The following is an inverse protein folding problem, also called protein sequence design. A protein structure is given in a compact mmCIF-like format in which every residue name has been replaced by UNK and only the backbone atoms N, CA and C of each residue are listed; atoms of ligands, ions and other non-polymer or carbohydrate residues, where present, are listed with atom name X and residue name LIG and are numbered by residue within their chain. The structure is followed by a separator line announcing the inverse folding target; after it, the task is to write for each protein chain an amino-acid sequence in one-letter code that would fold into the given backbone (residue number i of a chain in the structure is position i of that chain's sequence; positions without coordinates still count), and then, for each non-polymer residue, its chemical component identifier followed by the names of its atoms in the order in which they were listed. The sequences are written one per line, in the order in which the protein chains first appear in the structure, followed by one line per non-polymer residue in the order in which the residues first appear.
data_IF_785160599733
#
_entry.id   IF_785160599733
#
_cell.length_a   1.000
_cell.length_b   1.000
_cell.length_c   1.000
_cell.angle_alpha   90.00
_cell.angle_beta   90.00
_cell.angle_gamma   90.00
#
_symmetry.space_group_name_H-M   'P 1'
#
loop_
_entity.id
_entity.type
_entity.pdbx_description
1 polymer ?
#
# COMPACT_ATOMS: atom_id res chain seq x y z
N UNK A 1 20.28 1.67 -28.37
CA UNK A 1 21.27 0.23 -28.08
C UNK A 1 20.77 -0.98 -28.71
N UNK A 2 21.30 -2.39 -29.37
CA UNK A 2 20.36 -3.42 -29.46
C UNK A 2 20.68 -4.34 -28.50
N UNK A 3 19.76 -4.73 -27.83
CA UNK A 3 19.32 -5.68 -26.84
C UNK A 3 20.40 -7.06 -27.49
N UNK A 4 20.99 -7.48 -26.21
CA UNK A 4 21.95 -9.21 -26.25
C UNK A 4 21.28 -9.85 -26.07
N UNK A 5 21.72 -10.95 -26.02
CA UNK A 5 21.67 -12.02 -25.24
C UNK A 5 21.55 -12.11 -23.61
N UNK A 6 22.50 -11.59 -23.02
CA UNK A 6 22.89 -11.30 -21.65
C UNK A 6 21.68 -10.33 -20.90
N UNK A 7 21.02 -9.47 -21.67
CA UNK A 7 20.18 -8.58 -21.28
C UNK A 7 18.68 -9.29 -21.58
N UNK A 8 18.02 -10.17 -22.53
CA UNK A 8 17.11 -11.37 -22.36
C UNK A 8 17.18 -12.26 -21.07
N UNK A 9 18.44 -12.32 -20.70
CA UNK A 9 18.87 -13.53 -19.27
C UNK A 9 18.15 -12.56 -18.34
N UNK A 10 18.74 -11.18 -18.07
CA UNK A 10 18.47 -10.14 -17.04
C UNK A 10 16.95 -10.48 -17.21
N UNK A 11 16.48 -9.67 -17.87
CA UNK A 11 15.07 -9.58 -17.79
C UNK A 11 13.78 -11.35 -17.63
N UNK A 12 14.87 -11.96 -17.98
CA UNK A 12 14.01 -13.42 -17.55
C UNK A 12 13.89 -13.46 -16.74
N UNK A 13 15.73 -14.03 -15.62
CA UNK A 13 15.40 -13.53 -14.31
C UNK A 13 15.05 -12.73 -13.47
N UNK A 14 14.19 -11.56 -14.08
CA UNK A 14 13.73 -10.24 -13.11
C UNK A 14 12.35 -11.19 -13.09
N UNK A 15 11.60 -11.22 -14.41
CA UNK A 15 10.12 -11.99 -15.09
C UNK A 15 10.16 -12.80 -13.83
N UNK A 16 10.85 -14.22 -13.43
CA UNK A 16 10.77 -14.78 -12.64
C UNK A 16 10.64 -14.50 -10.82
N UNK A 17 11.77 -13.61 -10.81
CA UNK A 17 11.72 -12.75 -9.36
C UNK A 17 10.44 -11.96 -8.95
N UNK A 18 9.84 -11.31 -10.06
CA UNK A 18 8.75 -11.06 -10.06
C UNK A 18 7.33 -11.87 -9.34
N UNK A 19 7.63 -12.80 -10.77
CA UNK A 19 6.43 -13.92 -10.61
C UNK A 19 6.71 -14.68 -9.16
N UNK A 20 7.26 -14.77 -8.75
CA UNK A 20 7.67 -15.18 -7.48
C UNK A 20 7.21 -14.82 -6.00
N UNK A 21 7.60 -13.64 -5.98
CA UNK A 21 7.93 -12.98 -5.28
C UNK A 21 6.75 -11.81 -4.60
N UNK A 22 6.01 -11.21 -5.72
CA UNK A 22 5.62 -10.28 -5.98
C UNK A 22 4.14 -10.41 -6.50
N UNK A 23 4.28 -10.70 -7.73
CA UNK A 23 3.14 -10.72 -8.63
C UNK A 23 2.28 -11.59 -7.65
N UNK A 24 0.65 -11.43 -8.35
CA UNK A 24 -0.45 -12.10 -7.42
C UNK A 24 -0.46 -12.03 -5.98
N UNK A 25 0.39 -10.91 -5.42
CA UNK A 25 0.48 -10.72 -4.06
C UNK A 25 -0.22 -8.89 -3.80
N UNK A 26 -0.71 -8.86 -3.28
CA UNK A 26 -1.25 -7.04 -2.51
C UNK A 26 -0.35 -6.98 -1.14
N UNK A 27 -0.01 -5.63 -0.84
CA UNK A 27 0.64 -5.38 0.50
C UNK A 27 -0.26 -3.78 0.55
N UNK A 28 -0.16 -4.15 1.69
CA UNK A 28 -0.86 -2.36 2.47
C UNK A 28 0.37 -2.44 3.65
N UNK A 29 0.71 -0.77 3.11
CA UNK A 29 1.34 0.04 3.83
C UNK A 29 0.73 0.80 4.74
N UNK A 30 1.01 0.50 6.13
CA UNK A 30 0.79 1.56 7.43
C UNK A 30 1.63 2.58 7.47
N UNK A 31 1.42 4.07 6.95
CA UNK A 31 2.54 4.97 7.40
C UNK A 31 2.01 6.10 7.92
N UNK A 32 2.69 6.99 8.59
CA UNK A 32 2.10 8.21 9.40
C UNK A 32 3.00 8.26 10.50
N UNK A 33 2.56 9.07 11.42
CA UNK A 33 2.93 9.24 12.98
C UNK A 33 1.78 9.54 13.99
N UNK A 34 1.99 9.42 15.20
CA UNK A 34 1.45 9.14 16.34
C UNK A 34 -0.28 9.56 16.12
N UNK A 35 -1.12 8.64 16.36
CA UNK A 35 -2.36 8.82 16.38
C UNK A 35 -3.01 9.16 14.42
N UNK A 36 -2.22 9.15 13.85
CA UNK A 36 -2.63 9.37 12.11
C UNK A 36 -2.08 8.61 11.36
N UNK A 37 -2.12 7.34 11.32
CA UNK A 37 -1.93 5.93 10.82
C UNK A 37 -2.43 5.84 9.55
N UNK A 38 -2.14 6.32 8.35
CA UNK A 38 -2.43 6.23 7.13
C UNK A 38 -2.21 4.83 6.37
N UNK A 39 -2.73 4.27 4.87
CA UNK A 39 -2.81 3.52 4.41
C UNK A 39 -2.87 3.21 2.87
N UNK A 40 -1.69 2.68 2.56
CA UNK A 40 -1.87 2.28 1.00
C UNK A 40 -1.58 1.43 0.60
N UNK A 41 -2.49 0.83 -0.60
CA UNK A 41 -2.70 -0.85 -1.02
C UNK A 41 -1.97 -0.36 -2.05
N UNK A 42 -0.66 -1.94 -2.87
CA UNK A 42 0.26 -1.25 -3.57
C UNK A 42 -0.12 -2.62 -4.00
N UNK A 43 -0.64 -2.95 -5.35
CA UNK A 43 -0.73 -4.29 -6.02
C UNK A 43 0.38 -4.92 -7.16
N UNK A 44 1.12 -5.74 -7.62
CA UNK A 44 1.93 -5.97 -8.50
C UNK A 44 1.23 -7.13 -9.51
N UNK A 45 0.89 -6.46 -10.53
CA UNK A 45 0.60 -7.32 -11.50
C UNK A 45 0.92 -7.77 -12.79
N UNK A 46 1.34 -8.78 -13.60
CA UNK A 46 1.91 -9.40 -14.90
C UNK A 46 1.87 -8.39 -16.15
N UNK A 47 0.63 -7.63 -15.80
CA UNK A 47 0.49 -6.87 -17.19
C UNK A 47 1.71 -5.77 -17.09
N UNK A 48 2.03 -5.22 -15.87
CA UNK A 48 2.72 -4.21 -15.83
C UNK A 48 4.57 -4.83 -15.18
N UNK A 49 4.75 -5.57 -15.59
CA UNK A 49 6.13 -5.67 -15.59
C UNK A 49 6.75 -5.02 -16.56
N UNK A 50 7.05 -4.14 -17.63
CA UNK A 50 7.70 -3.71 -18.42
C UNK A 50 7.99 -2.30 -18.07
N UNK A 51 6.98 -1.44 -17.12
CA UNK A 51 7.09 -0.08 -16.50
C UNK A 51 7.91 -0.34 -15.39
N UNK A 52 8.05 -1.54 -14.13
CA UNK A 52 8.81 -1.96 -13.04
C UNK A 52 10.54 -2.37 -13.77
N UNK A 53 10.98 -2.84 -14.60
CA UNK A 53 11.85 -3.00 -15.15
C UNK A 53 12.12 -1.97 -16.35
N UNK A 54 11.83 -0.41 -16.21
CA UNK A 54 11.89 0.39 -17.35
C UNK A 54 12.70 0.34 -18.96
N UNK A 55 11.36 -0.70 -19.35
CA UNK A 55 11.46 -1.21 -20.53
C UNK A 55 10.51 -0.23 -21.51
N UNK A 56 11.15 0.25 -22.27
CA UNK A 56 10.03 0.89 -23.44
C UNK A 56 9.32 0.32 -24.53
N UNK A 57 8.31 0.40 -24.13
CA UNK A 57 7.10 0.09 -24.71
C UNK A 57 7.49 0.22 -26.38
N UNK A 58 7.47 1.43 -26.71
CA UNK A 58 7.48 2.04 -28.10
C UNK A 58 8.85 1.39 -28.50
N UNK A 59 9.78 0.92 -28.32
CA UNK A 59 10.50 0.76 -28.73
C UNK A 59 10.86 -1.15 -28.79
N UNK A 60 9.92 -1.84 -27.42
CA UNK A 60 9.88 -3.07 -28.12
C UNK A 60 8.65 -3.58 -28.82
N UNK A 61 9.39 -4.79 -29.50
CA UNK A 61 8.52 -5.35 -30.71
C UNK A 61 7.40 -6.01 -30.05
N UNK A 62 6.93 -6.40 -29.14
CA UNK A 62 5.91 -7.22 -28.22
C UNK A 62 5.47 -6.56 -27.00
N UNK A 63 4.22 -6.48 -26.96
CA UNK A 63 3.46 -6.55 -26.53
C UNK A 63 4.18 -6.28 -24.84
N UNK A 64 3.41 -5.62 -23.73
CA UNK A 64 3.86 -5.91 -22.39
C UNK A 64 3.75 -7.59 -21.82
N UNK A 65 2.66 -7.78 -21.96
CA UNK A 65 1.99 -9.07 -21.72
C UNK A 65 3.11 -9.72 -21.75
N UNK A 66 3.24 -9.55 -23.15
CA UNK A 66 3.77 -10.82 -24.20
C UNK A 66 5.49 -10.88 -23.67
N UNK A 67 6.06 -9.93 -23.35
CA UNK A 67 6.97 -9.44 -22.90
C UNK A 67 7.76 -10.48 -21.32
N UNK A 68 6.06 -10.08 -20.58
CA UNK A 68 6.36 -10.85 -19.66
C UNK A 68 6.16 -12.67 -19.66
N UNK A 69 5.26 -13.07 -20.49
CA UNK A 69 4.96 -14.20 -20.33
C UNK A 69 6.56 -14.62 -20.96
N UNK A 70 6.53 -14.64 -22.14
CA UNK A 70 8.34 -14.80 -22.90
C UNK A 70 9.64 -14.75 -21.79
N UNK A 71 9.34 -13.81 -21.22
CA UNK A 71 10.66 -13.69 -19.99
C UNK A 71 10.85 -15.08 -19.02
N UNK A 72 9.30 -14.90 -18.53
CA UNK A 72 8.88 -16.49 -17.56
C UNK A 72 9.33 -17.67 -18.48
N UNK A 73 8.45 -17.95 -19.29
CA UNK A 73 8.74 -19.01 -19.68
C UNK A 73 10.49 -19.66 -20.70
N UNK A 74 11.43 -18.29 -20.76
CA UNK A 74 12.60 -18.82 -21.02
C UNK A 74 12.50 -18.57 -22.97
N UNK A 75 11.56 -18.17 -23.23
CA UNK A 75 11.59 -18.10 -24.75
C UNK A 75 11.51 -16.53 -25.30
N UNK A 76 11.84 -15.59 -24.36
CA UNK A 76 12.59 -14.38 -24.96
C UNK A 76 13.69 -14.37 -25.73
N UNK A 77 13.76 -13.15 -26.60
CA UNK A 77 14.79 -12.91 -27.69
C UNK A 77 15.20 -11.90 -27.79
N UNK A 78 16.09 -11.62 -28.10
CA UNK A 78 16.85 -9.84 -28.48
C UNK A 78 16.14 -8.85 -29.21
N UNK A 79 15.57 -9.87 -30.47
CA UNK A 79 14.74 -9.03 -31.43
C UNK A 79 13.41 -8.90 -30.65
N UNK A 80 12.58 -9.35 -29.53
CA UNK A 80 11.80 -8.93 -29.01
C UNK A 80 11.48 -7.62 -28.16
N UNK A 81 13.20 -7.46 -27.91
CA UNK A 81 13.27 -6.23 -26.71
C UNK A 81 13.58 -5.11 -27.81
N UNK A 82 14.74 -5.44 -29.27
CA UNK A 82 14.39 -4.13 -30.21
C UNK A 82 15.68 -3.15 -29.69
N UNK A 83 15.06 -1.99 -28.93
CA UNK A 83 16.15 -0.55 -28.90
C UNK A 83 16.04 -0.36 -27.54
N UNK A 84 14.47 -1.03 -26.61
CA UNK A 84 13.89 -0.59 -25.69
C UNK A 84 14.65 -0.73 -24.29
N UNK A 85 16.03 -0.97 -24.28
CA UNK A 85 16.98 -1.00 -23.23
C UNK A 85 17.69 0.23 -23.34
N UNK A 86 16.91 1.04 -22.18
CA UNK A 86 18.00 2.16 -21.61
C UNK A 86 19.24 1.87 -20.91
N UNK A 87 19.81 2.81 -20.76
CA UNK A 87 21.53 3.16 -20.34
C UNK A 87 21.29 2.72 -18.59
N UNK A 88 19.88 2.78 -18.30
CA UNK A 88 19.75 3.02 -16.85
C UNK A 88 18.91 1.69 -16.49
N UNK A 89 19.06 -0.01 -16.91
CA UNK A 89 18.42 -1.28 -16.85
C UNK A 89 19.36 -1.18 -15.44
N UNK A 90 18.58 -1.36 -14.73
CA UNK A 90 19.71 -2.28 -13.01
C UNK A 90 20.18 -3.52 -13.55
N UNK A 91 21.21 -3.76 -12.82
CA UNK A 91 22.42 -4.85 -13.20
C UNK A 91 21.41 -6.45 -12.51
N UNK A 92 21.30 -7.89 -12.75
CA UNK A 92 20.53 -9.05 -12.18
C UNK A 92 20.23 -9.42 -11.05
N UNK A 93 21.57 -8.77 -10.56
CA UNK A 93 21.35 -9.19 -8.87
C UNK A 93 21.27 -7.98 -7.44
N UNK A 94 20.26 -6.60 -8.33
CA UNK A 94 20.40 -5.55 -7.67
C UNK A 94 19.00 -5.78 -7.97
N UNK A 95 17.83 -5.76 -9.26
CA UNK A 95 16.86 -5.99 -9.07
C UNK A 95 16.12 -7.25 -8.18
N UNK A 96 16.71 -7.70 -8.54
CA UNK A 96 16.58 -9.29 -7.80
C UNK A 96 16.24 -9.21 -6.30
N UNK A 97 17.87 -8.45 -5.82
CA UNK A 97 17.27 -7.95 -4.40
C UNK A 97 16.15 -7.13 -4.13
N UNK A 98 16.11 -6.07 -5.19
CA UNK A 98 14.92 -5.37 -4.53
C UNK A 98 13.88 -5.76 -4.43
N UNK A 99 13.28 -6.74 -5.27
CA UNK A 99 12.26 -7.41 -5.30
C UNK A 99 11.99 -8.29 -3.84
N UNK A 100 13.09 -9.02 -3.39
CA UNK A 100 12.89 -9.53 -2.38
C UNK A 100 13.32 -8.53 -1.25
N UNK A 101 13.96 -7.80 -1.45
CA UNK A 101 14.04 -5.90 -0.12
C UNK A 101 13.19 -5.46 0.28
N UNK A 102 12.47 -5.26 -0.80
CA UNK A 102 11.07 -4.20 -0.24
C UNK A 102 10.31 -4.33 0.35
N UNK A 103 9.71 -5.61 0.83
CA UNK A 103 9.15 -6.69 1.82
C UNK A 103 9.78 -6.09 3.09
N UNK A 104 11.58 -6.19 2.97
CA UNK A 104 12.26 -6.44 4.45
C UNK A 104 12.86 -4.91 4.55
N UNK A 105 12.83 -4.29 3.71
CA UNK A 105 13.87 -2.77 3.88
C UNK A 105 13.05 -1.66 3.52
N UNK A 106 11.69 -1.54 3.00
CA UNK A 106 11.43 -0.39 3.28
C UNK A 106 10.97 0.12 4.46
N UNK A 107 10.98 1.19 5.15
CA UNK A 107 10.78 2.13 5.81
C UNK A 107 9.98 3.74 6.32
N UNK A 108 9.99 4.25 4.66
CA UNK A 108 9.46 5.73 4.79
C UNK A 108 8.78 5.41 3.34
N UNK A 109 7.40 6.39 3.44
CA UNK A 109 6.74 6.90 2.53
C UNK A 109 7.42 8.37 2.28
N UNK A 110 6.93 9.12 0.93
CA UNK A 110 7.30 10.53 0.89
C UNK A 110 5.93 10.99 -0.54
N UNK A 111 5.74 12.17 -0.75
CA UNK A 111 5.20 12.52 -1.85
C UNK A 111 6.33 12.36 -2.84
N UNK A 112 6.07 12.36 -4.47
CA UNK A 112 7.27 12.56 -5.50
C UNK A 112 6.74 14.20 -5.56
N UNK A 113 8.28 14.61 -5.71
CA UNK A 113 8.38 15.80 -6.55
C UNK A 113 7.92 15.78 -7.78
N UNK A 114 7.06 16.55 -8.46
CA UNK A 114 6.72 15.92 -9.86
C UNK A 114 7.92 17.08 -10.96
N UNK A 115 8.43 17.92 -10.37
CA UNK A 115 9.31 18.94 -11.07
C UNK A 115 10.54 18.48 -11.22
N UNK A 116 10.62 16.78 -10.29
CA UNK A 116 12.79 16.62 -10.27
C UNK A 116 12.59 15.34 -10.73
N UNK A 117 11.56 14.03 -10.84
CA UNK A 117 11.43 13.16 -11.20
C UNK A 117 11.33 12.50 -12.91
N UNK A 118 10.80 13.19 -13.65
CA UNK A 118 10.25 12.78 -15.01
C UNK A 118 9.66 11.56 -15.46
N UNK A 119 9.41 10.92 -13.83
CA UNK A 119 8.42 9.32 -13.44
C UNK A 119 6.66 10.37 -13.46
N UNK A 120 6.19 9.50 -13.78
CA UNK A 120 5.16 9.67 -13.29
C UNK A 120 4.46 8.51 -12.36
N UNK A 121 4.73 9.29 -11.34
CA UNK A 121 4.81 9.47 -9.82
C UNK A 121 4.36 9.96 -9.01
N UNK A 122 3.31 9.41 -7.75
CA UNK A 122 3.15 10.36 -6.71
C UNK A 122 3.63 9.92 -5.42
N UNK A 123 4.13 8.64 -5.10
CA UNK A 123 4.69 8.28 -3.70
C UNK A 123 6.19 7.92 -4.07
N UNK A 124 6.99 8.04 -2.74
CA UNK A 124 7.99 7.01 -3.00
C UNK A 124 8.18 6.47 -1.83
N UNK A 125 8.63 5.23 -1.76
CA UNK A 125 8.64 4.25 -0.43
C UNK A 125 10.15 3.90 -0.76
N UNK A 126 10.74 4.30 0.65
CA UNK A 126 12.21 4.64 0.48
C UNK A 126 12.52 3.80 1.59
N UNK A 127 14.18 3.02 1.55
CA UNK A 127 14.90 2.61 2.99
C UNK A 127 16.20 2.18 2.93
N UNK A 128 16.65 1.85 3.72
CA UNK A 128 18.11 1.43 3.88
C UNK A 128 18.90 0.75 2.76
N UNK A 129 18.32 0.36 1.78
CA UNK A 129 18.59 -0.71 0.84
C UNK A 129 18.19 -0.77 -0.89
N UNK A 130 16.90 -0.27 -0.73
CA UNK A 130 16.25 0.14 -1.77
C UNK A 130 14.85 1.10 -1.65
N UNK A 131 14.93 2.16 -2.54
CA UNK A 131 14.02 2.66 -2.97
C UNK A 131 13.12 2.41 -4.10
N UNK A 132 12.28 3.09 -4.11
CA UNK A 132 10.65 2.79 -5.38
C UNK A 132 10.03 3.80 -5.74
N UNK A 133 9.79 4.45 -7.19
CA UNK A 133 8.85 5.42 -7.34
C UNK A 133 7.55 5.04 -7.54
N UNK A 134 6.54 4.66 -6.86
CA UNK A 134 5.45 4.22 -7.01
C UNK A 134 4.57 5.57 -7.62
N UNK A 135 3.97 5.22 -8.96
CA UNK A 135 3.40 6.08 -9.62
C UNK A 135 1.94 5.47 -9.61
N UNK A 136 0.68 6.07 -9.08
CA UNK A 136 -0.92 5.94 -9.45
C UNK A 136 -0.92 5.83 -10.92
N UNK A 137 -0.44 4.91 -11.64
CA UNK A 137 -1.55 4.89 -13.22
C UNK A 137 -2.83 4.77 -12.99
N UNK A 138 -3.19 6.11 -13.23
CA UNK A 138 -4.70 5.98 -12.91
C UNK A 138 -4.52 6.39 -14.82
N UNK A 139 -4.84 5.08 -15.43
CA UNK A 139 -5.15 5.04 -16.65
C UNK A 139 -6.05 3.95 -16.91
N UNK A 140 -7.45 4.45 -17.26
CA UNK A 140 -8.75 4.01 -17.46
C UNK A 140 -9.29 3.68 -16.11
N UNK A 141 -9.47 4.46 -15.47
CA UNK A 141 -10.53 4.02 -14.33
C UNK A 141 -11.98 4.04 -14.82
N UNK A 142 -12.47 3.31 -15.64
CA UNK A 142 -13.92 2.55 -16.20
C UNK A 142 -14.18 3.01 -14.37
N UNK A 143 -15.05 3.35 -13.64
CA UNK A 143 -15.22 4.11 -12.45
C UNK A 143 -16.00 2.34 -11.92
N UNK A 144 -15.51 1.90 -10.37
CA UNK A 144 -16.09 1.32 -9.65
C UNK A 144 -14.80 0.40 -8.97
N UNK A 145 -14.15 0.79 -8.21
CA UNK A 145 -13.47 0.34 -7.23
C UNK A 145 -11.89 1.23 -6.62
N UNK A 146 -12.38 0.76 -5.53
CA UNK A 146 -11.18 1.26 -4.61
C UNK A 146 -9.89 1.29 -5.37
N UNK A 147 -9.83 2.72 -4.70
CA UNK A 147 -8.29 3.73 -5.54
C UNK A 147 -6.74 2.35 -5.14
N UNK A 148 -6.75 1.59 -5.72
CA UNK A 148 -5.12 0.55 -5.48
C UNK A 148 -4.31 1.16 -6.11
N UNK A 149 -3.23 1.41 -5.49
CA UNK A 149 -1.91 2.28 -6.33
C UNK A 149 -0.90 0.82 -6.56
N UNK A 150 -0.28 1.39 -7.79
CA UNK A 150 0.36 0.24 -8.48
C UNK A 150 1.52 0.94 -8.88
N UNK A 151 2.95 0.03 -8.79
CA UNK A 151 4.39 0.48 -9.25
C UNK A 151 4.50 0.88 -10.24
N UNK A 152 5.01 2.48 -10.98
CA UNK A 152 4.89 2.70 -12.01
C UNK A 152 6.54 2.59 -12.49
N UNK A 153 7.74 2.49 -11.59
CA UNK A 153 9.10 2.34 -11.86
C UNK A 153 9.80 1.54 -10.41
N UNK A 154 10.79 0.88 -11.19
CA UNK A 154 11.92 0.82 -9.91
C UNK A 154 13.23 1.46 -10.01
N UNK A 155 13.29 2.76 -9.16
CA UNK A 155 14.41 3.47 -9.32
C UNK A 155 15.26 3.24 -8.34
N UNK A 156 16.45 3.30 -8.47
CA UNK A 156 18.09 2.96 -7.29
C UNK A 156 18.26 4.50 -7.00
N UNK A 157 18.07 4.92 -6.22
CA UNK A 157 18.51 6.59 -6.01
C UNK A 157 19.21 5.68 -4.92
N UNK A 158 20.27 6.41 -5.10
CA UNK A 158 20.96 6.55 -3.36
C UNK A 158 19.92 7.83 -2.29
N UNK A 159 19.86 7.82 -0.95
CA UNK A 159 19.23 8.20 -0.08
C UNK A 159 19.05 10.05 -0.36
N UNK A 160 20.74 10.31 -0.63
CA UNK A 160 20.77 11.82 -1.02
C UNK A 160 19.75 11.85 -2.05
N UNK A 161 19.75 11.57 -3.00
CA UNK A 161 18.85 11.52 -4.57
C UNK A 161 17.41 11.59 -4.04
N UNK A 162 16.56 10.46 -3.49
CA UNK A 162 15.66 10.22 -2.75
C UNK A 162 15.13 12.01 -1.95
N UNK A 163 16.32 12.12 -1.63
CA UNK A 163 15.82 13.51 -0.59
C UNK A 163 15.85 14.58 -1.64
N UNK A 164 16.32 14.55 -2.97
CA UNK A 164 16.36 15.65 -3.94
C UNK A 164 14.73 15.32 -4.67
N UNK A 165 14.70 14.29 -4.69
CA UNK A 165 13.25 13.77 -5.52
C UNK A 165 12.26 14.06 -4.61
N UNK A 166 11.96 13.44 -3.39
CA UNK A 166 10.92 13.73 -2.78
C UNK A 166 10.43 15.14 -2.68
N UNK A 167 9.22 15.49 -2.17
CA UNK A 167 8.84 16.76 -2.01
C UNK A 167 7.92 16.52 -0.33
N UNK A 168 8.37 17.41 0.36
CA UNK A 168 7.21 17.34 1.44
C UNK A 168 8.51 16.71 2.59
N UNK A 169 7.13 15.80 3.68
CA UNK A 169 7.45 15.22 4.83
C UNK A 169 7.79 13.52 4.38
N UNK A 170 8.62 12.92 4.90
CA UNK A 170 8.79 11.94 5.00
C UNK A 170 8.22 10.77 6.04
N UNK A 171 7.25 10.47 6.01
CA UNK A 171 6.49 9.51 6.94
C UNK A 171 7.25 8.49 7.17
N UNK A 172 7.11 7.51 8.71
CA UNK A 172 7.66 6.10 8.94
C UNK A 172 6.84 5.38 8.21
N UNK A 173 7.30 4.20 8.01
CA UNK A 173 6.10 3.42 7.95
C UNK A 173 5.52 2.36 9.30
N UNK A 174 4.76 2.03 9.73
CA UNK A 174 4.05 1.72 11.04
C UNK A 174 4.25 0.10 10.68
N UNK A 175 3.55 -0.01 9.44
CA UNK A 175 3.45 -1.73 9.38
C UNK A 175 3.65 -2.19 8.38
N UNK A 176 3.60 -2.94 7.38
CA UNK A 176 3.35 -3.47 6.46
C UNK A 176 3.11 -4.87 6.17
N UNK A 177 1.88 -5.01 5.75
CA UNK A 177 1.22 -6.67 5.49
C UNK A 177 1.29 -7.11 4.30
N UNK A 178 1.04 -8.42 3.84
CA UNK A 178 0.66 -8.98 2.40
C UNK A 178 -0.45 -10.30 2.34
N UNK A 179 -1.19 -9.62 1.26
CA UNK A 179 -2.01 -10.80 1.30
C UNK A 179 -1.85 -11.41 -0.59
N UNK A 180 -2.36 -12.63 -0.24
CA UNK A 180 -2.31 -12.97 -1.84
C UNK A 180 -3.61 -12.30 -2.61
N UNK A 181 -3.35 -12.17 -3.71
CA UNK A 181 -4.35 -11.26 -4.65
C UNK A 181 -6.06 -11.89 -4.15
N UNK A 182 -6.28 -13.07 -3.90
CA UNK A 182 -7.15 -14.07 -3.80
C UNK A 182 -7.74 -14.54 -2.81
N UNK A 183 -7.28 -13.55 -1.15
CA UNK A 183 -7.19 -13.74 -0.07
C UNK A 183 -8.55 -12.36 0.61
N UNK A 184 -9.29 -12.97 1.55
CA UNK A 184 -10.31 -11.66 1.62
C UNK A 184 -9.59 -10.66 2.49
N UNK A 185 -8.57 -11.21 3.35
CA UNK A 185 -8.04 -9.94 4.09
C UNK A 185 -6.17 -10.37 4.08
N UNK A 186 -5.76 -9.10 5.03
CA UNK A 186 -4.06 -9.07 4.46
C UNK A 186 -3.31 -10.43 5.90
N UNK A 187 -2.90 -11.24 5.49
CA UNK A 187 -2.66 -11.82 6.43
C UNK A 187 -1.42 -12.41 7.35
N UNK A 188 -0.52 -11.88 6.76
CA UNK A 188 1.07 -11.99 6.60
C UNK A 188 1.48 -10.66 7.31
N UNK A 189 2.20 -10.52 8.34
CA UNK A 189 2.65 -9.12 8.75
C UNK A 189 4.46 -9.18 8.23
N UNK A 190 4.86 -8.17 7.80
CA UNK A 190 6.12 -8.18 6.75
C UNK A 190 6.93 -7.44 7.56
N UNK A 191 6.51 -6.43 8.30
CA UNK A 191 7.39 -5.46 8.78
C UNK A 191 6.56 -4.77 9.83
N UNK A 192 6.86 -4.51 11.00
CA UNK A 192 6.12 -3.51 11.81
C UNK A 192 7.22 -2.79 12.63
N UNK A 193 7.48 -1.32 12.77
CA UNK A 193 8.24 -0.40 13.48
C UNK A 193 7.73 -0.36 14.93
N UNK A 194 8.49 -1.01 15.96
CA UNK A 194 8.49 -0.98 17.33
C UNK A 194 8.70 0.07 18.32
N UNK A 195 9.07 1.45 17.43
CA UNK A 195 9.05 2.51 18.29
C UNK A 195 7.68 3.50 17.90
N UNK A 196 6.85 3.13 16.74
CA UNK A 196 5.52 3.61 16.57
C UNK A 196 4.50 2.63 16.71
N UNK A 197 4.88 1.37 17.12
CA UNK A 197 3.51 0.67 17.48
C UNK A 197 2.68 1.10 18.51
N UNK A 198 3.17 1.14 19.71
CA UNK A 198 1.72 1.67 20.79
C UNK A 198 1.40 2.93 20.30
N UNK A 199 2.19 4.38 19.92
CA UNK A 199 1.27 5.34 19.60
C UNK A 199 0.73 5.22 17.98
N UNK A 200 0.69 4.43 17.19
CA UNK A 200 -0.44 4.16 16.14
C UNK A 200 -1.02 3.04 16.47
N UNK A 201 -1.57 2.68 18.04
CA UNK A 201 -1.88 1.16 17.90
C UNK A 201 -3.81 1.35 17.82
N UNK A 202 -3.90 2.50 18.35
CA UNK A 202 -6.09 2.51 17.53
C UNK A 202 -6.06 2.88 16.43
N UNK A 203 -4.97 3.15 15.68
CA UNK A 203 -5.09 3.70 14.27
C UNK A 203 -4.96 2.51 13.33
N UNK A 204 -4.19 1.87 13.60
CA UNK A 204 -3.32 0.29 12.91
C UNK A 204 -4.65 -0.29 13.31
N UNK A 205 -4.60 -0.49 14.67
CA UNK A 205 -5.86 -1.55 14.97
C UNK A 205 -7.08 -1.48 14.00
N UNK A 206 -7.43 0.03 14.29
CA UNK A 206 -8.46 0.07 13.13
C UNK A 206 -8.39 -0.89 11.71
N UNK A 207 -7.43 -0.17 11.19
CA UNK A 207 -6.79 -0.86 9.73
C UNK A 207 -6.56 -2.51 9.71
N UNK A 208 -6.22 -2.91 10.73
CA UNK A 208 -6.06 -4.63 10.17
C UNK A 208 -7.66 -4.35 10.71
N UNK A 209 -8.18 -4.33 11.47
CA UNK A 209 -9.85 -4.97 11.76
C UNK A 209 -10.43 -4.96 10.11
N UNK A 210 -10.26 -3.99 9.60
CA UNK A 210 -11.22 -3.29 8.61
C UNK A 210 -10.49 -4.14 7.43
N UNK A 211 -9.02 -4.46 7.01
CA UNK A 211 -8.93 -5.07 5.71
C UNK A 211 -7.76 -6.55 6.07
N UNK A 212 -6.95 -6.90 7.52
CA UNK A 212 -6.72 -7.86 8.05
C UNK A 212 -7.19 -9.36 8.21
N UNK A 213 -6.95 -10.22 7.75
CA UNK A 213 -7.61 -11.64 8.57
C UNK A 213 -6.86 -11.68 9.89
N UNK A 214 -7.32 -10.72 11.20
CA UNK A 214 -7.27 -10.71 12.11
C UNK A 214 -7.11 -12.15 13.10
N UNK A 215 -7.55 -13.04 12.53
CA UNK A 215 -7.18 -14.61 13.49
C UNK A 215 -6.11 -15.15 12.73
N UNK A 216 -5.82 -15.30 11.81
CA UNK A 216 -4.43 -15.60 11.05
C UNK A 216 -3.03 -14.42 11.43
N UNK A 217 -3.73 -13.27 11.35
CA UNK A 217 -2.45 -12.52 12.06
C UNK A 217 -2.35 -12.94 13.22
N UNK A 218 -3.21 -13.02 14.28
CA UNK A 218 -3.15 -13.14 15.63
C UNK A 218 -2.26 -14.21 15.92
N UNK A 219 -3.05 -15.25 15.69
CA UNK A 219 -2.15 -16.67 15.81
C UNK A 219 -0.94 -16.71 15.34
N UNK A 220 -0.48 -16.03 14.05
CA UNK A 220 0.68 -15.90 13.49
C UNK A 220 1.79 -15.07 14.26
N UNK A 221 1.53 -13.44 14.92
CA UNK A 221 2.45 -12.71 15.37
C UNK A 221 1.55 -12.47 16.68
N UNK A 222 0.95 -12.99 17.81
CA UNK A 222 0.17 -12.84 19.47
C UNK A 222 0.26 -11.72 19.67
N UNK A 223 1.50 -11.58 20.38
CA UNK A 223 2.32 -10.43 20.63
C UNK A 223 1.89 -9.11 20.50
N UNK A 224 2.14 -9.17 18.91
CA UNK A 224 1.99 -7.92 18.30
C UNK A 224 0.88 -7.60 18.27
N UNK A 225 -0.11 -8.67 17.48
CA UNK A 225 -1.30 -8.33 17.58
C UNK A 225 -2.39 -8.11 18.59
N UNK A 226 -1.87 -8.76 20.04
CA UNK A 226 -2.56 -8.49 20.99
C UNK A 226 -2.12 -7.05 21.46
N UNK A 227 -0.91 -6.16 21.33
CA UNK A 227 -0.62 -4.92 21.57
C UNK A 227 -1.48 -3.83 20.46
N UNK A 228 -1.46 -4.49 19.28
CA UNK A 228 -2.09 -3.46 18.26
C UNK A 228 -3.62 -3.47 18.51
N UNK A 229 -4.05 -4.63 18.71
CA UNK A 229 -5.54 -4.94 19.70
C UNK A 229 -6.36 -4.07 20.92
N UNK A 230 -4.71 -3.66 21.35
CA UNK A 230 -5.15 -3.07 22.56
C UNK A 230 -5.68 -4.38 23.81
N UNK A 231 -5.34 -5.25 23.68
CA UNK A 231 -5.91 -6.93 24.57
C UNK A 231 -4.18 -6.67 25.37
N UNK A 232 -3.84 -5.63 26.30
CA UNK A 232 -3.26 -6.00 27.68
C UNK A 232 -3.25 -7.12 28.31
N UNK A 233 -2.15 -8.25 28.03
CA UNK A 233 -2.91 -9.41 28.83
C UNK A 233 -2.49 -9.28 30.25
N UNK A 234 -1.70 -8.24 30.92
CA UNK A 234 -1.38 -7.95 32.24
C UNK A 234 -2.99 -6.74 32.29
N UNK A 235 -3.97 -6.69 31.78
CA UNK A 235 -4.57 -5.46 31.73
C UNK A 235 -6.12 -6.77 31.81
N UNK A 236 -6.40 -7.27 33.20
CA UNK A 236 -7.22 -7.82 33.28
C UNK A 236 -8.64 -6.46 32.98
N UNK A 237 -9.48 -6.95 32.01
CA UNK A 237 -10.80 -6.07 31.81
C UNK A 237 -12.00 -6.44 32.54
N UNK A 238 -11.91 -5.66 33.48
CA UNK A 238 -12.37 -5.28 34.68
C UNK A 238 -14.28 -5.29 34.06
N UNK A 239 -14.78 -6.19 34.28
CA UNK A 239 -16.03 -6.63 33.67
C UNK A 239 -17.37 -4.82 34.34
N UNK A 240 -16.68 -5.45 35.82
CA UNK A 240 -17.42 -3.90 36.16
C UNK A 240 -17.57 -2.67 35.34
N UNK A 241 -15.86 -2.15 34.95
CA UNK A 241 -16.11 -0.90 34.31
C UNK A 241 -16.64 -0.89 33.18
N UNK A 242 -16.61 -1.60 32.46
CA UNK A 242 -17.54 -2.53 30.91
C UNK A 242 -18.70 -2.33 31.18
N UNK A 243 -19.15 -2.68 32.48
CA UNK A 243 -21.06 -2.18 32.74
C UNK A 243 -21.03 -0.97 32.70
N UNK A 244 -20.38 -0.03 33.35
CA UNK A 244 -20.29 1.21 33.71
C UNK A 244 -20.39 1.73 32.39
N UNK A 245 -19.72 1.48 31.44
CA UNK A 245 -19.25 2.32 29.87
C UNK A 245 -20.56 1.73 28.84
N UNK A 246 -21.14 0.77 29.20
CA UNK A 246 -22.11 0.11 28.28
C UNK A 246 -23.83 1.13 28.79
N UNK A 247 -23.81 1.32 30.27
CA UNK A 247 -24.74 2.43 31.35
C UNK A 247 -24.55 3.68 30.40
N UNK A 248 -23.41 3.81 30.42
CA UNK A 248 -23.57 5.59 30.30
C UNK A 248 -23.41 5.81 28.78
N UNK A 249 -23.02 5.00 27.52
CA UNK A 249 -23.47 4.95 26.56
C UNK A 249 -25.11 5.32 26.23
N UNK A 250 -25.61 4.60 26.92
CA UNK A 250 -27.27 3.98 26.69
C UNK A 250 -27.98 5.46 27.02
N UNK A 251 -27.47 5.97 28.38
CA UNK A 251 -27.80 7.08 28.96
C UNK A 251 -27.84 8.42 27.92
N UNK A 252 -26.66 8.16 27.26
CA UNK A 252 -25.98 9.15 26.36
C UNK A 252 -27.30 9.36 25.38
N UNK A 253 -27.43 7.74 24.57
CA UNK A 253 -28.51 7.97 23.64
C UNK A 253 -29.76 7.96 23.54
N UNK A 254 -30.10 7.51 24.64
CA UNK A 254 -31.58 8.06 25.07
C UNK A 254 -31.44 9.97 25.33
N UNK A 255 -30.77 10.50 25.60
CA UNK A 255 -30.66 11.74 25.88
C UNK A 255 -30.68 12.64 24.10
N UNK A 256 -30.19 12.05 23.48
CA UNK A 256 -30.12 12.30 22.26
C UNK A 256 -31.21 11.92 21.09
N UNK A 257 -31.51 10.42 22.21
CA UNK A 257 -33.21 10.72 21.10
C UNK A 257 -34.58 11.34 21.86
N UNK A 258 -34.17 11.32 22.73
CA UNK A 258 -34.99 13.10 23.31
C UNK A 258 -34.76 14.11 22.65
N UNK A 259 -33.98 14.79 22.70
CA UNK A 259 -33.24 15.67 22.02
C UNK A 259 -34.18 15.59 20.60
N UNK A 260 -33.62 14.81 19.59
CA UNK A 260 -33.95 14.60 18.29
C UNK A 260 -35.49 14.56 18.10
N UNK A 261 -36.43 14.14 19.11
CA UNK A 261 -37.87 13.90 19.31
C UNK A 261 -38.52 15.36 19.62
N UNK A 262 -37.52 16.48 20.72
CA UNK A 262 -37.75 17.70 20.80
C UNK A 262 -37.68 18.49 19.61
N UNK A 263 -36.98 18.53 19.15
CA UNK A 263 -36.30 19.27 17.34
C UNK A 263 -37.58 18.61 16.57
N UNK A 264 -38.16 17.42 16.45
CA UNK A 264 -39.25 16.73 15.25
C UNK A 264 -40.49 17.80 16.15
N UNK A 265 -40.62 17.49 17.29
CA UNK A 265 -41.98 18.49 17.63
C UNK A 265 -41.58 19.82 17.74
N UNK A 266 -40.94 20.92 17.80
CA UNK A 266 -41.14 21.86 17.02
C UNK A 266 -41.14 22.26 15.51
N UNK A 267 -40.73 21.63 15.24
CA UNK A 267 -40.79 21.54 13.68
C UNK A 267 -41.79 21.44 13.19
N UNK A 268 -43.17 20.30 14.05
CA UNK A 268 -44.28 20.04 13.88
C UNK A 268 -45.30 20.88 13.97
N UNK A 269 -44.91 22.04 15.24
CA UNK A 269 -45.95 23.01 15.43
C UNK A 269 -45.32 24.51 14.68
N UNK A 270 -44.59 24.78 14.07
CA UNK A 270 -44.86 25.50 13.70
C UNK A 270 -45.51 26.17 12.85
N UNK A 271 -46.22 27.40 13.10
CA UNK A 271 -48.13 28.28 13.05
C UNK A 271 -47.63 28.29 11.44
N UNK A 272 -48.50 27.47 10.65
CA UNK A 272 -48.47 27.94 8.98
C UNK A 272 -49.02 29.20 8.94
N UNK A 273 -48.78 29.79 8.56
CA UNK A 273 -48.89 31.51 7.97
C UNK A 273 -50.44 31.27 7.79
N UNK A 274 -51.18 32.27 8.38
CA UNK A 274 -52.57 32.86 7.97
C UNK A 274 -52.50 33.88 7.81
N UNK A 275 -51.82 34.41 6.87
CA UNK A 275 -51.89 35.41 5.85
C UNK A 275 -53.09 35.23 4.63
N UNK A 276 -54.27 35.48 5.03
CA UNK A 276 -55.38 35.88 4.06
C UNK A 276 -56.71 36.83 4.47
N UNK A 277 -55.82 37.79 3.83
CA UNK A 277 -57.19 38.86 3.31
C UNK A 277 -55.88 40.34 2.90
#
# INVERSE_FOLDING_TARGET
MKADNRDVQRISNLAKGYDRNLCGKDFLICYGEEGNTRMLEVAFSKKRFNYLVGIDIGQCHVKPWVLYKKAVAGTLTPRDLGSSLSQYFPSKALAARMMNLFASSATHVSKVDPLSTRVNAEIWISGVAAQFAIGCLKVNAEYHSSSCYVPSSLQLLKPEKVDKKSSGERMPIVAMLSKDASAKGYDTLLYVNDQLLESSRDSLGFIIRSFGDTDTLRTSYPVIMDTIMGLDPDKDMNLDDLFEDKTALAHELDELNRRRESFRNILSHSPADKSGR
#
